data_IF_530178584071
#
_entry.id   IF_530178584071
#
_cell.length_a   1.000
_cell.length_b   1.000
_cell.length_c   1.000
_cell.angle_alpha   90.00
_cell.angle_beta   90.00
_cell.angle_gamma   90.00
#
_symmetry.space_group_name_H-M   'P 1'
#
loop_
_entity.id
_entity.type
_entity.pdbx_description
1 polymer ?
#
# COMPACT_ATOMS: atom_id res chain seq x y z
N UNK A 1 5.48 0.25 10.32
CA UNK A 1 5.98 1.73 9.59
C UNK A 1 5.00 2.10 9.31
N UNK A 2 4.10 3.49 9.44
CA UNK A 2 3.59 3.86 8.96
C UNK A 2 3.98 4.84 6.97
N UNK A 3 2.78 4.13 6.25
CA UNK A 3 2.97 4.16 5.35
C UNK A 3 2.08 4.71 4.29
N UNK A 4 2.14 6.24 3.87
CA UNK A 4 0.84 6.46 3.36
C UNK A 4 0.74 6.71 1.70
N UNK A 5 -0.47 6.45 1.17
CA UNK A 5 -0.26 6.19 -1.00
C UNK A 5 -1.85 6.61 -1.24
N UNK A 6 -1.80 6.64 -1.92
CA UNK A 6 -2.99 6.50 -3.31
C UNK A 6 -3.83 5.35 -3.39
N UNK A 7 -5.24 5.07 -3.55
CA UNK A 7 -5.73 4.28 -4.07
C UNK A 7 -5.88 4.32 -5.78
N UNK A 8 -6.48 3.27 -6.82
CA UNK A 8 -6.75 3.32 -8.14
C UNK A 8 -7.89 4.83 -7.99
N UNK A 9 -8.77 5.24 -7.48
CA UNK A 9 -9.77 5.80 -7.01
C UNK A 9 -8.94 7.22 -6.92
N UNK A 10 -7.62 7.44 -6.38
CA UNK A 10 -7.09 8.61 -6.03
C UNK A 10 -7.34 8.57 -4.48
N UNK A 11 -8.46 7.94 -3.61
CA UNK A 11 -8.25 8.29 -2.05
C UNK A 11 -6.91 8.03 -1.31
N UNK A 12 -6.97 9.25 -0.10
CA UNK A 12 -5.82 8.70 0.56
C UNK A 12 -5.99 7.69 1.49
N UNK A 13 -5.01 6.95 1.21
CA UNK A 13 -4.96 5.52 2.39
C UNK A 13 -3.46 5.04 3.37
N UNK A 14 -3.63 4.87 4.32
CA UNK A 14 -2.82 4.51 5.40
C UNK A 14 -1.97 3.02 5.49
N UNK A 15 -1.31 2.64 5.11
CA UNK A 15 -0.43 0.83 5.33
C UNK A 15 0.10 0.70 6.52
N UNK A 16 -0.18 -0.04 7.46
CA UNK A 16 0.33 -0.80 8.04
C UNK A 16 1.47 -1.93 7.77
N UNK A 17 2.38 -2.00 8.25
CA UNK A 17 3.05 -3.38 7.59
C UNK A 17 3.35 -4.09 8.54
N UNK A 18 3.22 -5.23 9.00
CA UNK A 18 3.36 -6.11 10.47
C UNK A 18 4.60 -7.16 9.77
N UNK A 19 5.61 -7.06 10.32
CA UNK A 19 7.08 -7.92 9.89
C UNK A 19 7.70 -8.82 11.45
N UNK A 20 7.42 -10.36 10.73
CA UNK A 20 7.88 -10.98 11.66
C UNK A 20 9.32 -11.67 11.20
N UNK A 21 10.22 -12.07 11.77
CA UNK A 21 11.55 -11.96 11.88
C UNK A 21 12.53 -11.67 10.20
N UNK A 22 11.93 -9.78 9.81
CA UNK A 22 12.45 -9.27 8.67
C UNK A 22 11.47 -9.84 7.16
N UNK A 23 10.38 -10.76 7.59
CA UNK A 23 9.37 -11.18 6.61
C UNK A 23 8.22 -10.30 6.84
N UNK A 24 7.16 -10.12 5.96
CA UNK A 24 6.05 -9.27 5.83
C UNK A 24 5.27 -10.70 6.03
N UNK A 25 4.29 -10.41 7.19
CA UNK A 25 3.41 -11.20 7.54
C UNK A 25 2.17 -10.91 7.22
N UNK A 26 2.07 -9.20 7.85
CA UNK A 26 0.36 -8.91 7.23
C UNK A 26 0.48 -7.77 7.07
N UNK A 27 -0.11 -7.48 6.23
CA UNK A 27 -0.77 -5.71 6.00
C UNK A 27 -2.04 -5.61 6.02
N UNK A 28 -2.26 -4.32 6.76
CA UNK A 28 -3.39 -3.26 7.34
C UNK A 28 -3.61 -2.80 6.39
N UNK A 29 -5.03 -2.46 5.33
CA UNK A 29 -4.88 -0.85 4.81
C UNK A 29 -6.10 -0.24 5.04
N UNK A 30 -6.27 1.32 5.58
CA UNK A 30 -7.23 1.94 6.19
C UNK A 30 -7.20 3.25 5.41
N UNK A 31 -8.94 3.58 5.47
CA UNK A 31 -8.91 5.27 4.63
C UNK A 31 -8.20 6.38 6.01
N UNK A 32 -8.28 7.34 5.62
CA UNK A 32 -7.40 8.50 6.25
C UNK A 32 -8.80 9.74 6.30
N UNK A 33 -9.45 9.65 5.23
CA UNK A 33 -10.35 10.59 5.01
C UNK A 33 -11.72 10.33 5.35
N UNK A 34 -12.05 9.13 5.64
CA UNK A 34 -13.49 8.85 5.59
C UNK A 34 -14.33 7.67 4.65
N UNK A 35 -13.18 7.85 3.49
CA UNK A 35 -13.54 7.28 2.05
C UNK A 35 -13.35 5.64 1.67
N UNK A 36 -13.98 5.68 1.10
CA UNK A 36 -14.26 3.84 0.83
C UNK A 36 -12.89 3.70 0.23
N UNK A 37 -12.52 2.78 0.45
CA UNK A 37 -11.22 2.11 -0.07
C UNK A 37 -11.46 1.54 -1.57
N UNK A 38 -11.02 1.96 -2.41
CA UNK A 38 -10.91 1.81 -4.10
C UNK A 38 -10.41 0.54 -4.36
N UNK A 39 -9.38 0.03 -4.03
CA UNK A 39 -9.16 -1.17 -3.83
C UNK A 39 -7.86 -1.18 -3.88
N UNK A 40 -6.72 -2.76 -4.64
CA UNK A 40 -5.86 -2.75 -4.79
C UNK A 40 -5.76 -2.41 -6.87
N UNK A 41 -4.36 -1.73 -6.93
CA UNK A 41 -4.62 -1.71 -8.44
C UNK A 41 -4.48 -3.16 -9.02
N UNK A 42 -5.03 -3.14 -10.36
CA UNK A 42 -4.86 -4.07 -11.17
C UNK A 42 -3.35 -4.40 -11.05
N UNK A 43 -3.06 -6.00 -11.34
CA UNK A 43 -1.74 -6.54 -11.29
C UNK A 43 -0.68 -6.13 -12.44
N UNK A 44 -1.73 -5.42 -13.66
CA UNK A 44 -1.12 -4.87 -14.55
C UNK A 44 -0.72 -3.95 -14.53
N UNK A 45 -0.38 -2.85 -14.14
CA UNK A 45 -0.21 -1.34 -12.91
C UNK A 45 0.31 -1.61 -11.77
N UNK A 46 1.03 -2.66 -11.61
CA UNK A 46 2.07 -2.75 -10.68
C UNK A 46 3.59 -2.75 -11.11
N UNK A 47 4.10 -1.96 -10.69
CA UNK A 47 5.42 -1.44 -11.09
C UNK A 47 6.32 -2.79 -10.20
N UNK A 48 7.58 -3.17 -10.56
CA UNK A 48 8.66 -3.77 -9.69
C UNK A 48 9.92 -3.23 -9.58
N UNK A 49 9.80 -2.91 -8.30
CA UNK A 49 11.25 -1.77 -7.42
C UNK A 49 11.93 -2.84 -7.98
N UNK A 50 13.07 -2.29 -8.27
CA UNK A 50 14.94 -3.01 -8.51
C UNK A 50 15.17 -2.17 -7.90
N UNK A 51 16.45 -1.98 -6.97
CA UNK A 51 17.40 -2.04 -6.28
C UNK A 51 18.46 -1.03 -7.48
N UNK A 52 18.23 0.60 -7.35
CA UNK A 52 19.25 1.44 -8.29
C UNK A 52 18.40 2.00 -9.54
N UNK A 53 17.09 1.96 -9.00
CA UNK A 53 16.37 2.68 -9.75
C UNK A 53 15.75 4.21 -8.99
N UNK A 54 16.09 5.37 -9.11
CA UNK A 54 15.84 6.43 -8.78
C UNK A 54 16.79 7.50 -8.96
#
# INVERSE_FOLDING_TARGET
MDISGRDPEGHHVGVILFLDDGYLEQIEIYSIEGDDFGGLPEPAELEVWREGEL
#
